data_IF_826670096608
#
_entry.id   IF_826670096608
#
_cell.length_a   1.000
_cell.length_b   1.000
_cell.length_c   1.000
_cell.angle_alpha   90.00
_cell.angle_beta   90.00
_cell.angle_gamma   90.00
#
_symmetry.space_group_name_H-M   'P 1'
#
loop_
_entity.id
_entity.type
_entity.pdbx_description
1 polymer ?
#
# COMPACT_ATOMS: atom_id res chain seq x y z
N UNK A 1 26.36 -3.77 85.91
CA UNK A 1 27.21 -3.19 86.20
C UNK A 1 27.74 -2.78 84.00
N UNK A 2 27.68 -0.90 83.80
CA UNK A 2 28.09 -0.99 82.87
C UNK A 2 28.51 -1.79 81.63
N UNK A 3 28.65 -1.37 80.24
CA UNK A 3 28.15 -0.01 79.43
C UNK A 3 28.47 -0.01 77.82
N UNK A 4 27.94 0.58 76.80
CA UNK A 4 28.14 0.92 75.75
C UNK A 4 27.81 -0.15 74.86
N UNK A 5 26.40 -0.08 73.70
CA UNK A 5 26.57 1.12 72.61
C UNK A 5 27.85 1.23 71.50
N UNK A 6 27.27 0.69 70.48
CA UNK A 6 27.61 1.48 69.50
C UNK A 6 27.37 0.76 67.86
N UNK A 7 26.02 1.21 67.42
CA UNK A 7 25.38 1.39 66.02
C UNK A 7 26.24 0.05 64.89
N UNK A 8 25.50 -0.25 63.92
CA UNK A 8 25.05 -1.01 62.51
C UNK A 8 23.93 -0.78 62.24
N UNK A 9 23.18 0.04 61.35
CA UNK A 9 22.43 0.36 60.72
C UNK A 9 21.87 -0.45 59.46
N UNK A 10 20.38 -0.81 59.92
CA UNK A 10 19.70 -1.77 58.77
C UNK A 10 20.12 -1.47 57.21
N UNK A 11 20.27 -1.98 55.85
CA UNK A 11 19.20 -2.16 55.12
C UNK A 11 19.02 -2.88 54.37
N UNK A 12 18.00 -3.69 54.91
CA UNK A 12 17.27 -4.63 53.93
C UNK A 12 16.50 -4.71 52.69
N UNK A 13 17.20 -4.59 51.34
CA UNK A 13 16.26 -4.31 50.35
C UNK A 13 15.07 -5.46 50.39
N UNK A 14 13.88 -4.87 50.03
CA UNK A 14 12.96 -5.96 49.90
C UNK A 14 12.61 -6.32 48.60
N UNK A 15 12.68 -7.89 48.43
CA UNK A 15 12.79 -7.97 46.53
C UNK A 15 11.34 -8.09 46.36
N UNK A 16 10.98 -6.57 45.78
CA UNK A 16 9.41 -6.78 45.05
C UNK A 16 9.76 -7.35 43.50
N UNK A 17 9.39 -8.46 43.16
CA UNK A 17 9.23 -8.43 41.50
C UNK A 17 8.48 -7.77 40.46
N UNK A 18 9.17 -7.32 40.24
CA UNK A 18 8.66 -6.67 38.50
C UNK A 18 7.76 -7.70 37.65
N UNK A 19 6.43 -7.47 37.26
CA UNK A 19 5.66 -7.72 36.63
C UNK A 19 6.04 -8.34 34.92
N UNK A 20 6.08 -9.20 33.97
CA UNK A 20 6.70 -9.43 32.99
C UNK A 20 5.84 -8.67 32.07
N UNK A 21 6.95 -7.59 31.56
CA UNK A 21 6.11 -7.57 29.85
C UNK A 21 6.51 -7.81 28.79
N UNK A 22 6.01 -9.00 28.11
CA UNK A 22 6.74 -9.18 27.00
C UNK A 22 7.01 -8.60 25.79
N UNK A 23 8.21 -7.47 25.09
CA UNK A 23 7.87 -6.79 24.16
C UNK A 23 8.95 -7.62 23.20
N UNK A 24 8.49 -7.86 21.87
CA UNK A 24 8.85 -8.63 21.12
C UNK A 24 9.22 -7.60 20.30
N UNK A 25 10.74 -6.86 19.85
CA UNK A 25 11.95 -6.19 19.51
C UNK A 25 13.12 -5.99 19.62
N UNK A 26 13.72 -7.33 19.99
CA UNK A 26 15.27 -6.77 19.92
C UNK A 26 15.85 -7.21 19.06
N UNK A 27 16.42 -7.34 17.36
CA UNK A 27 16.81 -7.51 16.43
C UNK A 27 18.38 -8.29 17.22
N UNK A 28 17.97 -9.70 17.13
CA UNK A 28 19.66 -10.05 17.86
C UNK A 28 20.58 -9.90 17.10
N UNK A 29 21.61 -9.03 18.06
CA UNK A 29 23.51 -9.56 17.90
C UNK A 29 24.27 -10.54 18.19
N UNK A 30 24.25 -10.88 16.93
CA UNK A 30 25.86 -11.92 16.68
C UNK A 30 26.78 -10.79 16.01
N UNK A 31 27.52 -10.10 17.24
CA UNK A 31 28.82 -9.50 17.46
C UNK A 31 29.99 -10.34 16.69
N UNK A 32 30.11 -10.08 15.09
CA UNK A 32 31.22 -9.83 15.05
C UNK A 32 31.66 -8.16 14.07
N UNK A 33 32.81 -8.26 14.74
CA UNK A 33 33.09 -6.97 14.61
C UNK A 33 33.06 -6.38 13.78
N UNK A 34 31.99 -5.17 12.80
CA UNK A 34 31.70 -4.47 11.96
C UNK A 34 32.28 -2.98 12.46
N UNK A 35 33.50 -2.06 12.12
CA UNK A 35 33.30 -0.67 12.37
C UNK A 35 32.42 0.15 11.85
N UNK A 36 32.05 1.01 13.16
CA UNK A 36 31.07 1.65 13.50
C UNK A 36 31.06 3.27 12.26
N UNK A 37 30.72 3.11 11.01
CA UNK A 37 30.69 3.89 9.98
C UNK A 37 29.29 4.75 9.76
N UNK A 38 29.62 6.02 10.26
CA UNK A 38 28.30 7.07 9.69
C UNK A 38 28.19 7.28 8.33
N UNK A 39 26.98 6.70 8.34
CA UNK A 39 26.26 7.14 7.24
C UNK A 39 26.55 6.24 6.03
N UNK A 40 26.05 5.22 6.07
CA UNK A 40 25.82 4.30 5.45
C UNK A 40 24.70 4.35 4.11
N UNK A 41 25.09 5.34 3.43
CA UNK A 41 24.50 4.83 1.83
C UNK A 41 23.88 3.71 1.42
N UNK A 42 22.69 3.25 1.33
CA UNK A 42 22.06 2.11 0.96
C UNK A 42 22.84 1.93 -0.24
N UNK A 43 23.26 0.34 -0.44
CA UNK A 43 24.07 0.01 -1.70
C UNK A 43 22.65 -0.01 -2.63
N UNK A 44 22.78 0.17 -4.34
CA UNK A 44 21.48 -0.06 -5.18
C UNK A 44 20.89 -1.01 -4.73
N UNK A 45 21.14 -2.37 -4.23
CA UNK A 45 20.49 -3.43 -4.25
C UNK A 45 19.26 -2.82 -2.77
N UNK A 46 20.16 -2.83 -1.93
CA UNK A 46 18.97 -2.38 -0.67
C UNK A 46 17.83 -1.61 -1.02
N UNK A 47 18.00 -0.54 -1.95
CA UNK A 47 17.55 0.48 -2.43
C UNK A 47 16.22 -0.37 -3.26
N UNK A 48 16.30 -1.03 -4.26
CA UNK A 48 15.80 -1.56 -4.73
C UNK A 48 14.78 -2.68 -4.06
N UNK A 49 14.92 -3.43 -2.88
CA UNK A 49 14.62 -3.81 -1.86
C UNK A 49 13.34 -3.49 -1.16
N UNK A 50 13.44 -1.69 -0.85
CA UNK A 50 13.23 -0.97 -0.01
C UNK A 50 11.60 -0.22 -1.01
N UNK A 51 12.38 -0.26 -2.30
CA UNK A 51 11.33 0.32 -3.44
C UNK A 51 9.95 -1.05 -3.67
N UNK A 52 10.73 -2.46 -3.30
CA UNK A 52 10.03 -3.35 -3.48
C UNK A 52 8.64 -3.35 -2.26
N UNK A 53 9.51 -3.40 -1.15
CA UNK A 53 9.03 -3.56 0.24
C UNK A 53 7.31 -2.36 -0.27
N UNK A 54 7.60 -1.42 -0.36
CA UNK A 54 7.24 0.56 -0.69
C UNK A 54 6.05 -0.17 -1.39
N UNK A 55 6.32 -0.73 -2.96
CA UNK A 55 5.29 -1.10 -3.82
C UNK A 55 4.77 -1.79 -2.48
N UNK A 56 4.74 -3.35 -2.64
CA UNK A 56 3.85 -4.08 -1.70
C UNK A 56 2.40 -3.47 -0.59
N UNK A 57 3.71 -2.28 -0.29
CA UNK A 57 2.52 -1.53 1.40
C UNK A 57 1.57 -0.29 0.32
N UNK A 58 2.23 0.19 -0.85
CA UNK A 58 1.31 0.94 -1.29
C UNK A 58 0.07 -0.24 -2.15
N UNK A 59 0.18 -1.22 -2.34
CA UNK A 59 -0.37 -2.31 -2.43
C UNK A 59 -1.49 -2.58 -2.11
N UNK A 60 -1.07 -2.40 -0.75
CA UNK A 60 -2.13 -2.68 0.50
C UNK A 60 -3.10 -1.89 0.98
N UNK A 61 -2.82 -0.66 0.56
CA UNK A 61 -3.61 0.56 1.23
C UNK A 61 -4.61 0.41 -0.49
N UNK A 62 -3.76 0.19 -1.47
CA UNK A 62 -5.03 0.14 -2.62
C UNK A 62 -6.35 -0.91 -2.36
N UNK A 63 -5.88 -2.36 -1.92
CA UNK A 63 -6.36 -3.23 -1.52
C UNK A 63 -7.29 -2.57 -0.76
N UNK A 64 -6.80 -2.32 0.36
CA UNK A 64 -7.73 -1.98 1.49
C UNK A 64 -8.97 -1.09 1.11
N UNK A 65 -8.39 0.23 0.27
CA UNK A 65 -9.36 0.90 -0.69
C UNK A 65 -10.48 0.50 -1.45
N UNK A 66 -10.14 -0.36 -2.21
CA UNK A 66 -10.99 -1.03 -3.09
C UNK A 66 -11.79 -2.17 -1.73
N UNK A 67 -11.65 -2.92 -0.43
CA UNK A 67 -12.76 -3.27 -0.11
C UNK A 67 -13.37 -1.92 0.54
N UNK A 68 -12.82 -1.29 1.47
CA UNK A 68 -13.79 0.16 1.84
C UNK A 68 -14.99 0.46 1.04
N UNK A 69 -14.35 0.61 -0.58
CA UNK A 69 -15.16 0.98 -1.58
C UNK A 69 -16.52 0.06 -2.00
N UNK A 70 -16.40 -1.49 -1.19
CA UNK A 70 -16.79 -2.53 -1.93
C UNK A 70 -18.10 -2.54 -1.89
N UNK A 71 -19.30 -1.52 -1.31
CA UNK A 71 -20.52 -1.27 -0.92
C UNK A 71 -20.70 -0.46 -2.53
N UNK A 72 -20.01 -0.36 -3.12
CA UNK A 72 -20.32 0.22 -4.63
C UNK A 72 -19.05 0.30 -5.99
N UNK A 73 -19.92 -1.31 -6.55
CA UNK A 73 -18.77 -1.85 -7.75
C UNK A 73 -18.25 -0.15 -8.89
N UNK A 74 -18.99 0.82 -8.63
CA UNK A 74 -18.84 2.12 -9.05
C UNK A 74 -17.72 2.70 -8.88
N UNK A 75 -17.89 3.47 -7.50
CA UNK A 75 -16.95 3.99 -6.59
C UNK A 75 -15.92 3.17 -6.83
N UNK A 76 -15.95 1.58 -6.06
CA UNK A 76 -14.49 1.06 -6.18
C UNK A 76 -13.69 1.13 -8.37
N UNK A 77 -14.12 0.58 -8.68
CA UNK A 77 -13.55 0.49 -10.37
C UNK A 77 -13.22 1.75 -10.63
N UNK A 78 -14.19 3.15 -9.83
CA UNK A 78 -13.74 4.31 -10.84
C UNK A 78 -12.02 5.02 -9.95
N UNK A 79 -12.21 4.70 -8.56
CA UNK A 79 -10.81 4.57 -7.57
C UNK A 79 -9.97 4.91 -8.58
N UNK A 80 -9.30 3.89 -8.71
CA UNK A 80 -8.31 3.37 -9.27
C UNK A 80 -7.34 4.71 -11.19
N UNK A 81 -8.03 4.66 -11.75
CA UNK A 81 -8.13 5.30 -12.83
C UNK A 81 -8.01 6.44 -12.45
N UNK A 82 -8.49 7.06 -11.72
CA UNK A 82 -9.22 8.44 -11.13
C UNK A 82 -7.73 8.80 -10.14
N UNK A 83 -7.17 8.00 -9.53
CA UNK A 83 -5.77 8.23 -8.98
C UNK A 83 -4.24 8.56 -9.89
N UNK A 84 -4.66 7.59 -11.19
CA UNK A 84 -3.51 7.41 -11.99
C UNK A 84 -3.74 8.72 -12.67
N UNK A 85 -4.75 9.06 -13.21
CA UNK A 85 -4.63 10.66 -13.93
C UNK A 85 -4.36 11.60 -13.13
N UNK A 86 -4.63 11.50 -11.53
CA UNK A 86 -3.93 12.93 -11.00
C UNK A 86 -2.65 12.73 -10.69
N UNK A 87 -1.86 11.46 -10.67
CA UNK A 87 -0.40 11.13 -10.74
C UNK A 87 0.10 11.69 -12.24
N UNK A 88 -0.55 12.13 -13.13
CA UNK A 88 -0.27 12.79 -14.30
C UNK A 88 0.19 11.56 -15.19
N UNK A 89 -0.09 10.39 -15.24
CA UNK A 89 -0.37 9.45 -16.38
C UNK A 89 -1.17 9.65 -17.30
N UNK A 90 -0.32 9.47 -18.65
CA UNK A 90 -1.77 9.72 -19.84
C UNK A 90 -2.22 8.06 -20.07
N UNK A 91 -1.48 7.12 -20.04
CA UNK A 91 -1.68 5.92 -20.16
C UNK A 91 -1.40 4.85 -19.19
N UNK A 92 -2.60 3.92 -18.71
CA UNK A 92 -2.41 3.40 -17.34
C UNK A 92 -1.60 2.30 -17.12
N UNK A 93 -0.99 1.78 -18.35
CA UNK A 93 -0.35 0.26 -17.83
C UNK A 93 1.02 0.58 -18.74
N UNK A 94 1.95 1.58 -18.78
CA UNK A 94 3.35 2.03 -19.46
C UNK A 94 4.13 2.15 -18.41
N UNK A 95 4.05 2.14 -16.89
CA UNK A 95 4.83 2.38 -16.18
C UNK A 95 5.11 1.22 -15.23
N UNK A 96 6.54 0.64 -14.60
CA UNK A 96 6.55 -0.55 -14.20
C UNK A 96 5.52 -0.57 -12.48
N UNK A 97 5.48 0.42 -12.51
CA UNK A 97 4.37 0.58 -10.99
C UNK A 97 3.26 0.17 -10.93
N UNK A 98 2.63 1.36 -12.05
CA UNK A 98 1.39 1.21 -12.16
C UNK A 98 0.92 -0.36 -13.14
N UNK A 99 1.65 -0.66 -13.87
CA UNK A 99 1.24 -2.30 -14.11
C UNK A 99 0.86 -3.06 -13.30
N UNK A 100 1.94 -3.11 -11.93
CA UNK A 100 1.36 -3.73 -11.18
C UNK A 100 0.50 -3.39 -9.85
N UNK A 101 0.50 -2.28 -9.43
CA UNK A 101 -1.03 -2.10 -9.34
C UNK A 101 -2.40 -2.45 -9.80
N UNK A 102 -2.02 -2.24 -11.00
CA UNK A 102 -3.22 -2.95 -11.56
C UNK A 102 -3.31 -4.13 -11.52
N UNK A 103 -2.66 -5.00 -12.02
CA UNK A 103 -2.47 -6.52 -11.50
C UNK A 103 -2.74 -6.76 -10.18
N UNK A 104 -2.56 -6.04 -9.34
CA UNK A 104 -3.26 -6.45 -7.81
C UNK A 104 -4.54 -5.84 -7.75
N UNK A 105 -5.01 -5.03 -8.22
CA UNK A 105 -6.43 -4.93 -8.32
C UNK A 105 -7.11 -5.42 -9.09
N UNK A 106 -6.75 -5.88 -10.36
CA UNK A 106 -7.50 -7.13 -10.45
C UNK A 106 -7.17 -8.85 -9.92
N UNK A 107 -6.32 -9.34 -9.11
CA UNK A 107 -6.27 -10.04 -8.53
C UNK A 107 -7.12 -9.54 -6.95
N UNK A 108 -6.88 -8.61 -6.83
CA UNK A 108 -7.78 -8.29 -5.54
C UNK A 108 -9.48 -8.41 -5.69
N UNK A 109 -9.90 -7.87 -6.81
CA UNK A 109 -10.99 -7.80 -7.35
C UNK A 109 -11.63 -9.39 -7.69
N UNK A 110 -10.93 -10.21 -8.40
CA UNK A 110 -11.48 -11.70 -8.66
C UNK A 110 -10.98 -12.41 -7.71
N UNK A 111 -10.62 -12.55 -6.84
CA UNK A 111 -10.42 -13.61 -5.80
C UNK A 111 -10.99 -13.00 -4.80
N UNK A 112 -10.91 -11.80 -4.40
CA UNK A 112 -11.83 -11.51 -2.90
C UNK A 112 -13.20 -10.87 -2.69
N UNK A 113 -13.23 -9.74 -4.19
CA UNK A 113 -14.51 -8.83 -3.98
C UNK A 113 -15.15 -9.38 -4.67
N UNK A 114 -15.50 -10.07 -6.10
CA UNK A 114 -16.21 -10.68 -6.76
C UNK A 114 -16.66 -11.80 -6.79
N UNK A 115 -16.38 -12.83 -6.31
CA UNK A 115 -17.35 -13.88 -5.62
C UNK A 115 -18.00 -13.90 -4.52
N UNK A 116 -18.13 -12.84 -3.78
CA UNK A 116 -18.73 -12.60 -2.67
C UNK A 116 -19.89 -11.92 -2.70
N UNK A 117 -20.40 -11.91 -4.64
CA UNK A 117 -21.93 -12.31 -4.95
C UNK A 117 -23.02 -11.40 -4.48
N UNK A 118 -22.52 -10.47 -3.61
CA UNK A 118 -23.74 -9.57 -3.17
C UNK A 118 -23.91 -8.31 -3.57
N UNK A 119 -24.92 -7.71 -3.78
CA UNK A 119 -25.20 -6.89 -3.96
C UNK A 119 -24.41 -5.26 -4.31
N UNK A 120 -23.59 -5.50 -4.86
CA UNK A 120 -23.49 -3.77 -5.34
C UNK A 120 -24.30 -3.40 -5.93
N UNK A 121 -24.75 -2.10 -5.00
CA UNK A 121 -25.81 -0.85 -5.67
C UNK A 121 -24.19 -0.09 -6.65
N UNK A 122 -25.13 -0.71 -8.29
CA UNK A 122 -24.44 0.05 -9.30
C UNK A 122 -25.42 0.89 -9.68
N UNK A 123 -26.21 1.20 -8.91
CA UNK A 123 -27.22 3.00 -8.75
C UNK A 123 -26.40 4.00 -7.62
N UNK A 124 -25.35 3.80 -6.77
CA UNK A 124 -25.23 5.25 -6.06
C UNK A 124 -23.15 5.19 -6.34
N UNK A 125 -23.40 5.92 -5.00
CA UNK A 125 -22.04 6.61 -4.96
C UNK A 125 -21.38 5.82 -3.62
N UNK A 126 -20.73 4.95 -3.01
CA UNK A 126 -19.98 4.24 -1.95
C UNK A 126 -20.69 5.57 -0.64
N UNK A 127 -20.69 5.09 0.37
CA UNK A 127 -20.72 5.92 1.75
C UNK A 127 -19.34 6.56 1.93
N UNK A 128 -18.18 5.15 2.08
CA UNK A 128 -16.97 5.97 1.40
C UNK A 128 -16.47 6.19 0.73
N UNK A 129 -16.76 6.87 -0.13
CA UNK A 129 -16.13 7.83 -1.36
C UNK A 129 -15.63 9.35 -0.73
N UNK A 130 -16.30 9.71 0.00
CA UNK A 130 -15.58 11.02 0.79
C UNK A 130 -14.40 10.89 1.47
N UNK A 131 -13.97 9.31 1.92
CA UNK A 131 -13.31 9.55 2.56
C UNK A 131 -11.75 9.19 1.85
N UNK A 132 -12.03 8.27 1.15
CA UNK A 132 -11.46 8.25 0.09
C UNK A 132 -10.48 9.16 -0.94
N UNK A 133 -11.61 10.27 -1.15
CA UNK A 133 -11.45 11.03 -2.05
C UNK A 133 -10.70 12.14 -1.19
N UNK A 134 -10.34 12.38 0.09
CA UNK A 134 -9.41 12.51 1.00
C UNK A 134 -7.94 12.13 1.00
N UNK A 135 -8.25 10.95 0.85
CA UNK A 135 -6.42 10.56 0.43
C UNK A 135 -6.22 10.32 -1.64
N UNK A 136 -6.81 10.83 -2.10
CA UNK A 136 -6.76 10.92 -3.40
C UNK A 136 -5.16 11.14 -3.54
N UNK A 137 -4.97 12.55 -3.41
CA UNK A 137 -3.54 12.91 -3.36
C UNK A 137 -2.54 12.44 -2.71
N UNK A 138 -2.58 11.49 -1.88
CA UNK A 138 -1.82 10.73 -1.39
C UNK A 138 -1.17 9.91 -1.79
N UNK A 139 -2.30 8.55 -2.44
CA UNK A 139 -2.51 7.49 -3.20
C UNK A 139 -1.64 7.96 -4.44
N UNK A 140 -2.20 9.73 -4.94
CA UNK A 140 -1.29 9.98 -6.64
C UNK A 140 -0.01 10.53 -6.45
N UNK A 141 0.28 10.57 -4.99
CA UNK A 141 1.56 11.02 -4.87
C UNK A 141 2.33 9.87 -4.35
N UNK A 142 2.08 8.90 -3.89
CA UNK A 142 2.72 7.21 -3.47
C UNK A 142 2.85 6.49 -4.90
N UNK A 143 1.55 7.01 -6.32
CA UNK A 143 2.18 6.16 -7.45
C UNK A 143 2.90 7.17 -8.01
N UNK A 144 3.45 8.10 -8.09
CA UNK A 144 4.01 9.08 -9.07
C UNK A 144 5.61 9.24 -8.53
N UNK A 145 5.54 9.08 -7.06
CA UNK A 145 6.93 9.15 -6.00
C UNK A 145 7.97 8.04 -6.34
N UNK A 146 7.11 6.68 -6.30
CA UNK A 146 7.56 5.06 -6.38
C UNK A 146 7.94 5.08 -7.93
N UNK A 147 7.20 5.61 -9.06
CA UNK A 147 7.53 5.78 -10.17
C UNK A 147 8.94 6.24 -10.54
N UNK A 148 9.10 7.46 -9.70
CA UNK A 148 10.45 8.03 -10.14
C UNK A 148 11.80 7.45 -9.24
N UNK A 149 11.24 6.75 -8.05
CA UNK A 149 12.43 6.06 -7.66
C UNK A 149 12.67 4.57 -8.38
N UNK A 150 11.83 3.96 -8.97
CA UNK A 150 11.85 2.99 -9.82
C UNK A 150 12.67 3.38 -11.01
N UNK A 151 12.59 4.47 -11.78
CA UNK A 151 13.42 4.97 -12.87
C UNK A 151 14.44 5.13 -12.59
N UNK A 152 14.84 5.91 -11.60
CA UNK A 152 16.29 6.32 -11.16
C UNK A 152 16.96 4.98 -10.93
N UNK A 153 16.39 4.30 -10.58
CA UNK A 153 17.06 2.89 -9.61
C UNK A 153 17.40 2.24 -11.37
N UNK A 154 16.22 1.94 -12.09
CA UNK A 154 16.35 1.16 -13.32
C UNK A 154 17.29 1.51 -14.35
N UNK A 155 17.54 2.88 -14.54
CA UNK A 155 18.38 3.44 -15.24
C UNK A 155 19.80 3.06 -15.29
N UNK A 156 20.24 3.13 -13.71
CA UNK A 156 21.52 2.70 -13.54
C UNK A 156 22.03 1.68 -13.05
N UNK A 157 21.89 0.42 -14.29
CA UNK A 157 22.28 -0.70 -14.50
C UNK A 157 23.19 -0.52 -15.36
N UNK A 158 23.19 0.57 -16.22
CA UNK A 158 23.61 0.84 -17.53
C UNK A 158 25.06 1.49 -17.05
N UNK A 159 25.27 2.20 -15.93
CA UNK A 159 25.81 3.51 -15.06
C UNK A 159 26.85 3.29 -14.21
N UNK A 160 28.50 3.17 -14.33
CA UNK A 160 29.00 2.40 -13.23
C UNK A 160 29.03 3.41 -12.20
N UNK A 161 28.68 2.39 -10.93
CA UNK A 161 29.12 3.28 -9.14
C UNK A 161 28.66 4.74 -8.26
N UNK A 162 27.96 4.99 -9.17
CA UNK A 162 27.08 6.74 -8.55
C UNK A 162 26.29 5.71 -7.34
N UNK A 163 26.43 6.18 -6.22
CA UNK A 163 25.63 6.03 -4.83
C UNK A 163 24.80 7.03 -5.48
N UNK A 164 23.40 6.56 -5.45
CA UNK A 164 22.34 7.34 -5.34
C UNK A 164 21.56 7.64 -3.83
N UNK A 165 21.73 9.46 -3.20
CA UNK A 165 20.90 9.46 -1.96
C UNK A 165 19.50 9.89 -2.64
N UNK A 166 18.73 8.66 -2.35
CA UNK A 166 17.05 8.58 -2.78
C UNK A 166 16.65 8.40 -0.88
N UNK A 167 17.74 8.55 0.28
CA UNK A 167 17.61 8.18 1.34
C UNK A 167 16.10 9.26 1.58
N UNK A 168 16.20 10.69 1.38
CA UNK A 168 15.12 11.33 1.44
C UNK A 168 13.95 11.30 1.14
N UNK A 169 14.06 10.77 -0.14
CA UNK A 169 12.91 10.30 -1.34
C UNK A 169 12.10 9.60 -0.51
N UNK A 170 12.63 8.06 -0.14
CA UNK A 170 12.39 6.90 0.63
C UNK A 170 11.79 7.73 2.14
N UNK A 171 12.36 8.68 3.08
CA UNK A 171 11.91 9.09 4.37
C UNK A 171 10.45 10.00 4.05
N UNK A 172 10.87 10.96 3.24
CA UNK A 172 9.47 11.10 2.33
C UNK A 172 8.36 10.31 2.40
N UNK A 173 8.75 9.74 1.22
CA UNK A 173 7.92 8.36 0.94
C UNK A 173 6.70 7.78 2.00
N UNK A 174 7.72 7.45 3.28
CA UNK A 174 7.05 6.69 4.16
C UNK A 174 5.93 7.65 5.21
N UNK A 175 6.81 8.88 5.45
CA UNK A 175 5.90 9.92 5.78
C UNK A 175 4.68 9.75 5.45
N UNK A 176 4.52 10.04 4.25
CA UNK A 176 3.29 9.89 3.22
C UNK A 176 2.27 8.60 2.91
N UNK A 177 3.03 7.92 3.22
CA UNK A 177 2.19 6.47 3.48
C UNK A 177 1.53 6.47 4.44
N UNK A 178 1.85 7.39 5.48
CA UNK A 178 1.50 7.16 6.74
C UNK A 178 0.69 7.84 7.25
N UNK A 179 0.22 8.85 6.49
CA UNK A 179 -0.64 10.08 6.60
C UNK A 179 -1.87 9.51 5.42
N UNK A 180 -1.81 8.37 4.69
CA UNK A 180 -2.40 7.42 3.93
C UNK A 180 -3.05 7.15 4.53
N UNK A 181 -2.14 6.05 5.72
CA UNK A 181 -1.93 4.79 6.74
C UNK A 181 -3.20 5.67 7.82
N UNK A 182 -3.02 6.61 8.58
CA UNK A 182 -3.94 7.11 9.57
C UNK A 182 -5.41 7.42 9.00
N UNK A 183 -5.16 8.07 7.31
CA UNK A 183 -6.66 8.35 7.14
C UNK A 183 -7.41 7.17 6.82
N UNK A 184 -6.94 6.01 6.18
CA UNK A 184 -7.50 4.79 5.99
C UNK A 184 -8.05 3.93 7.38
N UNK A 185 -7.06 4.05 8.37
CA UNK A 185 -7.78 3.80 9.64
C UNK A 185 -8.76 3.94 9.83
N UNK A 186 -9.37 5.41 10.04
CA UNK A 186 -10.80 5.50 10.43
C UNK A 186 -12.18 4.67 9.86
N UNK A 187 -11.92 3.95 8.61
CA UNK A 187 -12.83 2.72 8.03
C UNK A 187 -12.18 1.78 8.14
N UNK A 188 -11.20 1.17 8.92
CA UNK A 188 -10.60 0.12 9.17
C UNK A 188 -11.73 -1.59 9.62
N UNK A 189 -12.70 -0.68 10.11
CA UNK A 189 -13.78 -1.35 10.41
C UNK A 189 -14.59 -2.11 9.32
N UNK A 190 -14.88 -0.92 8.54
CA UNK A 190 -15.44 -1.44 6.75
C UNK A 190 -14.41 -2.30 6.30
N UNK A 191 -13.56 -2.20 6.10
CA UNK A 191 -12.27 -2.95 5.56
C UNK A 191 -12.29 -4.38 5.57
N UNK A 192 -12.28 -4.63 6.83
CA UNK A 192 -12.68 -5.71 7.81
C UNK A 192 -13.73 -6.23 7.93
N UNK A 193 -14.94 -5.89 7.86
CA UNK A 193 -16.03 -6.50 7.86
C UNK A 193 -16.48 -6.74 6.09
N UNK A 194 -15.68 -6.28 5.58
CA UNK A 194 -16.16 -6.13 4.01
C UNK A 194 -14.71 -7.50 3.74
N UNK A 195 -13.78 -7.94 4.83
CA UNK A 195 -13.04 -9.46 4.91
C UNK A 195 -11.78 -8.78 4.12
N UNK A 196 -11.08 -7.85 4.40
CA UNK A 196 -9.96 -7.45 4.17
C UNK A 196 -8.84 -8.09 5.21
N UNK A 197 -7.88 -8.98 4.71
CA UNK A 197 -7.15 -9.48 5.34
C UNK A 197 -5.39 -9.43 5.18
N UNK A 198 -4.81 -8.12 5.56
CA UNK A 198 -3.86 -8.06 5.23
C UNK A 198 -2.51 -8.46 4.99
N UNK A 199 -2.16 -9.37 5.75
CA UNK A 199 -1.16 -10.35 5.49
C UNK A 199 -1.04 -11.54 4.55
N UNK A 200 -2.61 -11.98 4.71
CA UNK A 200 -3.04 -12.72 3.74
C UNK A 200 -2.76 -11.98 2.51
N UNK A 201 -3.33 -10.80 1.46
CA UNK A 201 -3.39 -10.37 0.78
C UNK A 201 -1.93 -9.78 0.27
N UNK A 202 -0.96 -9.40 1.84
CA UNK A 202 0.59 -9.23 1.54
C UNK A 202 0.99 -10.42 0.83
N UNK A 203 1.11 -11.71 1.18
CA UNK A 203 1.67 -12.95 1.01
C UNK A 203 1.57 -13.00 -0.49
N UNK A 204 0.05 -12.84 -0.98
CA UNK A 204 -0.35 -13.21 -2.49
C UNK A 204 0.18 -12.46 -3.64
N UNK A 205 0.55 -10.85 -3.00
CA UNK A 205 0.73 -10.52 -4.15
C UNK A 205 2.62 -10.13 -3.85
N UNK A 206 2.76 -10.16 -2.59
CA UNK A 206 4.35 -9.79 -3.18
C UNK A 206 5.39 -10.49 -3.86
N UNK A 207 4.89 -11.26 -4.89
CA UNK A 207 5.57 -11.83 -6.07
C UNK A 207 5.48 -11.10 -6.98
N UNK A 208 4.14 -10.33 -7.06
CA UNK A 208 4.04 -8.82 -8.47
C UNK A 208 4.75 -8.45 -8.55
N UNK A 209 5.96 -8.12 -6.82
CA UNK A 209 6.85 -7.05 -6.81
C UNK A 209 8.43 -7.41 -7.14
N UNK A 210 8.75 -8.76 -6.76
CA UNK A 210 9.61 -9.04 -6.85
C UNK A 210 10.46 -9.02 -8.14
N UNK A 211 9.76 -8.99 -9.07
CA UNK A 211 9.96 -8.69 -10.37
C UNK A 211 10.15 -7.14 -11.03
N UNK A 212 10.34 -5.87 -9.71
CA UNK A 212 9.90 -4.82 -10.03
C UNK A 212 11.18 -4.44 -10.93
N UNK A 213 12.43 -4.69 -11.10
CA UNK A 213 13.47 -4.14 -11.85
C UNK A 213 14.12 -5.55 -12.57
N UNK A 214 13.08 -6.43 -12.67
CA UNK A 214 13.46 -7.47 -14.16
C UNK A 214 12.86 -7.24 -15.21
N UNK A 215 13.66 -7.56 -16.83
CA UNK A 215 12.83 -7.01 -17.86
C UNK A 215 11.35 -7.97 -17.63
N UNK A 216 10.53 -6.89 -18.02
CA UNK A 216 9.05 -6.78 -18.00
C UNK A 216 8.82 -8.60 -18.57
N UNK A 217 8.44 -9.08 -17.63
CA UNK A 217 8.11 -10.73 -17.89
C UNK A 217 6.79 -10.49 -18.82
N UNK A 218 6.16 -10.94 -19.25
CA UNK A 218 4.56 -10.89 -20.30
C UNK A 218 3.69 -11.72 -19.00
N UNK A 219 3.40 -10.52 -17.93
CA UNK A 219 2.07 -10.78 -17.32
C UNK A 219 1.38 -10.27 -18.25
N UNK A 220 0.74 -11.64 -18.09
CA UNK A 220 -0.75 -11.39 -19.37
C UNK A 220 -1.77 -10.48 -19.35
N UNK A 221 -1.52 -9.65 -20.68
CA UNK A 221 -1.86 -8.65 -21.28
C UNK A 221 -3.37 -8.26 -20.05
N UNK A 222 -2.94 -7.15 -19.24
CA UNK A 222 -3.58 -6.66 -17.89
C UNK A 222 -5.23 -5.92 -19.07
N UNK A 223 -4.64 -5.25 -20.07
CA UNK A 223 -5.60 -4.46 -20.51
C UNK A 223 -6.78 -5.36 -20.75
N UNK A 224 -6.95 -6.70 -21.32
CA UNK A 224 -8.16 -7.25 -21.59
C UNK A 224 -8.85 -7.75 -20.45
N UNK A 225 -8.28 -7.89 -19.59
CA UNK A 225 -8.93 -8.19 -18.17
C UNK A 225 -9.71 -6.70 -17.44
N UNK A 226 -8.80 -6.13 -17.61
CA UNK A 226 -9.42 -4.42 -17.05
C UNK A 226 -10.24 -4.09 -18.00
N UNK A 227 -10.78 -4.43 -19.17
CA UNK A 227 -11.88 -3.79 -19.78
C UNK A 227 -13.21 -4.59 -19.07
N UNK A 228 -12.45 -5.84 -19.36
CA UNK A 228 -13.57 -6.79 -18.67
C UNK A 228 -14.36 -6.83 -17.30
N UNK A 229 -13.24 -6.34 -16.43
CA UNK A 229 -13.14 -5.95 -14.67
C UNK A 229 -14.44 -4.38 -15.07
N UNK A 230 -14.61 -3.29 -16.13
CA UNK A 230 -15.01 -2.17 -16.04
C UNK A 230 -15.96 -3.09 -17.25
N UNK A 231 -16.51 -3.93 -17.61
CA UNK A 231 -17.60 -4.09 -18.62
C UNK A 231 -18.87 -3.73 -17.67
N UNK A 232 -19.14 -3.64 -16.62
CA UNK A 232 -20.43 -3.65 -15.44
C UNK A 232 -20.96 -1.89 -16.01
N UNK A 233 -20.14 -1.09 -15.86
CA UNK A 233 -19.46 0.11 -15.70
C UNK A 233 -20.28 0.63 -17.18
N UNK A 234 -18.93 0.12 -18.44
CA UNK A 234 -19.58 -0.09 -19.81
C UNK A 234 -20.64 -0.02 -20.09
N UNK A 235 -21.26 -1.17 -20.02
CA UNK A 235 -23.29 -1.90 -20.14
C UNK A 235 -23.77 -0.34 -19.26
N UNK A 236 -23.63 0.01 -18.17
CA UNK A 236 -24.66 0.69 -17.90
C UNK A 236 -24.56 2.71 -18.49
N UNK A 237 -23.44 2.75 -18.60
CA UNK A 237 -23.18 4.18 -19.43
C UNK A 237 -23.82 3.38 -20.45
N UNK A 238 -23.83 2.74 -21.74
CA UNK A 238 -24.54 2.80 -22.66
C UNK A 238 -26.01 2.85 -22.51
N UNK A 239 -26.53 2.00 -21.32
CA UNK A 239 -28.52 1.91 -21.24
C UNK A 239 -28.36 3.63 -20.90
N UNK A 240 -27.76 4.34 -19.83
CA UNK A 240 -28.12 5.45 -19.78
C UNK A 240 -28.12 6.44 -20.64
N UNK A 241 -27.35 6.00 -21.58
CA UNK A 241 -27.44 6.90 -22.81
C UNK A 241 -28.40 6.58 -23.75
N UNK A 242 -29.15 5.18 -23.50
CA UNK A 242 -30.60 4.74 -24.80
C UNK A 242 -31.78 5.34 -24.02
N UNK A 243 -31.53 5.32 -22.81
CA UNK A 243 -32.66 5.66 -21.74
C UNK A 243 -32.88 7.24 -22.29
N UNK A 244 -31.77 7.96 -22.14
CA UNK A 244 -31.55 9.48 -22.53
C UNK A 244 -32.04 9.91 -23.76
N UNK A 245 -31.81 9.16 -24.66
CA UNK A 245 -31.64 9.22 -26.32
C UNK A 245 -33.80 8.65 -26.83
N UNK A 246 -33.89 7.16 -25.57
CA UNK A 246 -35.47 7.04 -25.65
C UNK A 246 -36.54 8.49 -25.36
N UNK A 247 -36.15 8.58 -24.48
CA UNK A 247 -36.68 9.53 -23.91
C UNK A 247 -36.87 11.35 -24.15
N UNK A 248 -35.69 11.38 -24.81
CA UNK A 248 -35.82 12.39 -26.27
C UNK A 248 -36.58 12.51 -27.04
N UNK A 249 -36.94 10.95 -27.44
CA UNK A 249 -37.80 10.80 -28.67
C UNK A 249 -39.45 10.61 -28.28
N UNK A 250 -39.43 10.97 -27.11
CA UNK A 250 -41.04 10.97 -27.03
C UNK A 250 -41.82 12.69 -26.52
N UNK A 251 -40.91 13.12 -27.87
CA UNK A 251 -41.38 15.16 -27.53
C UNK A 251 -41.91 14.99 -29.31
#
# INVERSE_FOLDING_TARGET
MESMSITHRVVRHDKRLPQSRYSPYILGSVTTTIPYTKETDLTIERQKDEAIRLGVELSLFVAEAMFILSDDLRSMLLFFPLVVKYAGYKNTNDGPVVGRLFCVMLYVFETYIKPKNGVYQADGKSIQQELIGKSHQNFSFGIKELDRIVFVLGKRESSFGDVVKLQTDFEHYNQELKKLEETLRSAKDVSEANGFVRDEIKSNILHLWNSLFETPSKLIHPKVRMLEMFRPLLNQSRESICSRLIASLHI
#
